data_IF_782368664389
#
_entry.id   IF_782368664389
#
_cell.length_a   1.000
_cell.length_b   1.000
_cell.length_c   1.000
_cell.angle_alpha   90.00
_cell.angle_beta   90.00
_cell.angle_gamma   90.00
#
_symmetry.space_group_name_H-M   'P 1'
#
loop_
_entity.id
_entity.type
_entity.pdbx_description
1 polymer ?
#
# COMPACT_ATOMS: atom_id res chain seq x y z
N UNK A 1 -27.93 17.78 3.98
CA UNK A 1 -25.88 17.81 3.70
C UNK A 1 -25.21 17.97 2.26
N UNK A 2 -24.61 18.58 2.02
CA UNK A 2 -24.21 18.49 0.65
C UNK A 2 -22.81 18.66 0.61
N UNK A 3 -22.18 17.93 -0.17
CA UNK A 3 -20.68 17.48 -0.46
C UNK A 3 -20.28 18.10 -1.70
N UNK A 4 -18.94 18.74 -2.20
CA UNK A 4 -18.42 18.99 -3.03
C UNK A 4 -16.74 18.48 -3.01
N UNK A 5 -16.39 17.86 -4.24
CA UNK A 5 -15.42 17.28 -4.45
C UNK A 5 -14.52 17.58 -5.67
N UNK A 6 -15.28 18.38 -6.49
CA UNK A 6 -14.96 19.37 -7.92
C UNK A 6 -13.32 20.08 -7.23
N UNK A 7 -12.41 20.35 -8.67
CA UNK A 7 -11.50 21.06 -8.45
C UNK A 7 -10.39 20.69 -7.05
N UNK A 8 -10.49 19.44 -6.87
CA UNK A 8 -9.18 18.84 -6.24
C UNK A 8 -8.01 18.22 -7.13
N UNK A 9 -7.38 17.81 -6.90
CA UNK A 9 -6.20 17.21 -7.29
C UNK A 9 -6.04 15.90 -7.41
N UNK A 10 -7.21 15.39 -8.09
CA UNK A 10 -7.38 14.22 -7.30
C UNK A 10 -6.41 12.90 -7.97
N UNK A 11 -5.60 12.03 -7.10
CA UNK A 11 -4.92 10.85 -7.84
C UNK A 11 -5.23 10.13 -8.55
N UNK A 12 -5.13 9.53 -9.76
CA UNK A 12 -5.64 8.61 -10.48
C UNK A 12 -4.75 7.59 -11.05
N UNK A 13 -4.93 6.61 -9.91
CA UNK A 13 -3.76 5.73 -9.82
C UNK A 13 -5.24 4.09 -9.85
N UNK A 14 -4.14 3.12 -10.20
CA UNK A 14 -5.02 1.89 -10.10
C UNK A 14 -5.49 1.71 -9.16
N UNK A 15 -5.04 1.40 -7.81
CA UNK A 15 -5.66 1.34 -6.34
C UNK A 15 -6.29 1.81 -6.47
N UNK A 16 -6.58 3.35 -5.52
CA UNK A 16 -7.70 4.43 -5.87
C UNK A 16 -8.73 4.17 -6.16
N UNK A 17 -8.68 4.61 -8.18
CA UNK A 17 -9.63 5.18 -8.34
C UNK A 17 -11.00 4.09 -8.19
N UNK A 18 -10.81 2.58 -8.72
CA UNK A 18 -12.15 1.66 -8.24
C UNK A 18 -12.74 1.62 -6.97
N UNK A 19 -12.06 2.23 -5.75
CA UNK A 19 -13.14 2.25 -4.66
C UNK A 19 -13.14 3.76 -4.84
N UNK A 20 -12.87 4.58 -4.97
CA UNK A 20 -13.37 6.09 -5.15
C UNK A 20 -14.47 6.52 -6.14
N UNK A 21 -14.42 5.80 -7.49
CA UNK A 21 -15.66 5.44 -7.98
C UNK A 21 -16.72 4.86 -7.72
N UNK A 22 -16.99 3.51 -6.86
CA UNK A 22 -17.92 3.22 -5.93
C UNK A 22 -18.53 4.00 -4.93
N UNK A 23 -17.72 4.92 -4.20
CA UNK A 23 -18.28 5.80 -3.21
C UNK A 23 -18.67 7.00 -3.98
N UNK A 24 -18.32 7.26 -5.07
CA UNK A 24 -19.27 8.25 -5.93
C UNK A 24 -20.25 7.73 -6.32
N UNK A 25 -20.31 7.13 -6.81
CA UNK A 25 -21.61 6.14 -7.39
C UNK A 25 -22.88 6.05 -6.82
N UNK A 26 -21.92 5.33 -5.33
CA UNK A 26 -22.81 4.99 -3.71
C UNK A 26 -23.77 6.33 -3.52
N UNK A 27 -23.07 7.39 -3.11
CA UNK A 27 -23.75 8.84 -2.58
C UNK A 27 -23.97 10.09 -3.90
N UNK A 28 -23.82 9.40 -4.77
CA UNK A 28 -24.23 10.66 -6.28
C UNK A 28 -25.24 11.41 -5.85
N UNK A 29 -26.42 11.45 -4.43
CA UNK A 29 -27.63 11.72 -4.39
C UNK A 29 -26.80 13.20 -3.57
N UNK A 30 -25.75 12.51 -2.58
CA UNK A 30 -25.60 13.57 -1.77
C UNK A 30 -24.19 14.77 -2.50
N UNK A 31 -23.29 14.13 -3.02
CA UNK A 31 -22.46 14.64 -3.90
C UNK A 31 -22.86 15.55 -4.75
N UNK A 32 -23.09 17.35 -5.59
CA UNK A 32 -23.26 17.50 -5.92
C UNK A 32 -22.58 18.49 -7.74
N UNK A 33 -21.10 17.95 -7.25
CA UNK A 33 -20.58 18.35 -8.34
C UNK A 33 -19.65 17.32 -8.94
N UNK A 34 -20.33 16.00 -8.70
CA UNK A 34 -19.81 15.15 -9.21
C UNK A 34 -19.41 14.67 -11.15
N UNK A 35 -19.36 15.80 -12.30
CA UNK A 35 -19.48 16.08 -13.23
C UNK A 35 -17.90 16.72 -13.08
N UNK A 36 -17.77 17.41 -11.82
CA UNK A 36 -16.68 18.58 -12.23
C UNK A 36 -15.32 17.83 -11.24
N UNK A 37 -15.40 16.38 -10.54
CA UNK A 37 -14.83 15.18 -9.94
C UNK A 37 -13.77 14.89 -11.11
N UNK A 38 -12.21 14.95 -11.39
CA UNK A 38 -11.24 14.75 -12.22
C UNK A 38 -9.92 14.54 -11.72
N UNK A 39 -9.27 13.83 -12.57
CA UNK A 39 -7.87 13.67 -12.20
C UNK A 39 -6.96 14.80 -12.32
N UNK A 40 -6.23 14.57 -11.39
CA UNK A 40 -5.07 15.87 -11.69
C UNK A 40 -4.30 15.91 -13.00
N UNK A 41 -4.01 16.96 -12.85
CA UNK A 41 -3.04 17.16 -14.73
C UNK A 41 -1.52 16.15 -13.92
N UNK A 42 -1.99 15.52 -15.17
CA UNK A 42 -0.46 14.58 -14.83
C UNK A 42 0.14 14.54 -16.77
N UNK A 43 1.01 14.32 -17.10
CA UNK A 43 1.95 14.61 -17.83
C UNK A 43 1.74 12.90 -18.76
N UNK A 44 0.79 12.25 -18.42
CA UNK A 44 0.46 10.80 -19.09
C UNK A 44 -1.38 11.70 -19.76
N UNK A 45 -1.04 11.95 -20.64
CA UNK A 45 -2.40 12.66 -21.55
C UNK A 45 -3.55 11.54 -21.55
N UNK A 46 -3.41 9.93 -20.92
CA UNK A 46 -4.65 8.90 -20.97
C UNK A 46 -5.45 9.33 -19.99
N UNK A 47 -4.76 10.11 -18.82
CA UNK A 47 -5.51 10.00 -16.94
C UNK A 47 -5.19 11.54 -16.74
N UNK A 48 -4.64 12.52 -17.58
CA UNK A 48 -4.81 14.00 -17.12
C UNK A 48 -6.04 14.45 -17.21
N UNK A 49 -6.77 15.07 -16.23
CA UNK A 49 -8.40 16.09 -16.27
C UNK A 49 -9.50 15.36 -16.59
N UNK A 50 -9.51 13.75 -17.12
CA UNK A 50 -10.71 12.86 -16.87
C UNK A 50 -11.20 12.98 -15.70
N UNK A 51 -12.75 13.13 -16.36
CA UNK A 51 -13.95 13.07 -15.19
C UNK A 51 -13.58 10.90 -14.41
N UNK A 52 -13.64 10.94 -13.00
CA UNK A 52 -13.03 10.17 -12.42
C UNK A 52 -14.48 9.09 -12.49
N UNK A 53 -16.00 9.94 -12.59
CA UNK A 53 -16.83 9.11 -12.70
C UNK A 53 -17.41 7.88 -13.86
N UNK A 54 -16.86 8.18 -15.20
CA UNK A 54 -16.74 7.71 -16.21
C UNK A 54 -15.36 7.30 -17.01
N UNK A 55 -14.50 7.14 -16.47
CA UNK A 55 -13.22 6.60 -16.55
C UNK A 55 -13.51 5.32 -16.60
N UNK A 56 -13.24 4.49 -17.60
CA UNK A 56 -12.87 2.87 -17.64
C UNK A 56 -11.98 2.63 -17.18
N UNK A 57 -11.97 1.06 -15.89
CA UNK A 57 -11.08 1.24 -15.22
C UNK A 57 -9.77 0.19 -16.11
N UNK A 58 -9.98 -0.25 -17.21
CA UNK A 58 -8.91 -0.75 -18.09
C UNK A 58 -8.02 0.66 -19.18
N UNK A 59 -8.22 1.50 -18.59
CA UNK A 59 -7.62 2.84 -19.09
C UNK A 59 -6.59 3.09 -17.95
N UNK A 60 -7.33 3.14 -16.59
CA UNK A 60 -5.82 3.17 -15.63
C UNK A 60 -5.14 1.82 -14.73
N UNK A 61 -5.72 0.26 -14.98
CA UNK A 61 -5.42 -0.77 -14.72
C UNK A 61 -4.71 -1.52 -16.08
N UNK A 62 -3.75 -0.82 -17.15
CA UNK A 62 -3.40 -1.47 -18.03
C UNK A 62 -2.26 -2.58 -17.19
N UNK A 63 -2.00 -3.55 -18.26
CA UNK A 63 -1.10 -4.16 -17.76
C UNK A 63 0.33 -3.40 -17.78
N UNK A 64 0.36 -2.22 -18.37
CA UNK A 64 1.84 -1.09 -17.83
C UNK A 64 1.71 -1.08 -16.07
N UNK A 65 0.85 -0.93 -15.37
CA UNK A 65 0.73 -0.75 -14.08
C UNK A 65 0.40 -1.85 -13.59
N UNK A 66 1.73 -3.01 -14.06
CA UNK A 66 2.13 -3.99 -12.65
C UNK A 66 3.53 -3.02 -12.27
N UNK A 67 3.46 -2.04 -10.97
CA UNK A 67 4.62 -1.74 -10.48
C UNK A 67 5.12 -3.00 -10.42
N UNK A 68 7.09 -3.64 -10.87
CA UNK A 68 7.22 -4.43 -10.45
C UNK A 68 7.42 -5.00 -9.01
N UNK A 69 7.41 -4.38 -7.99
CA UNK A 69 7.84 -4.61 -6.69
C UNK A 69 7.54 -3.64 -5.93
N UNK A 70 6.74 -3.58 -5.26
CA UNK A 70 6.13 -2.35 -4.15
C UNK A 70 7.25 -2.14 -2.77
N UNK A 71 7.39 -1.34 -2.56
CA UNK A 71 8.53 -0.86 -1.47
C UNK A 71 8.41 -1.50 -0.48
N UNK A 72 6.87 -1.21 0.14
CA UNK A 72 6.41 -2.64 0.99
C UNK A 72 6.81 -3.55 1.16
N UNK A 73 6.90 -4.67 -0.33
CA UNK A 73 7.14 -6.17 -0.08
C UNK A 73 8.52 -5.96 -0.16
N UNK A 74 9.46 -5.08 -0.21
CA UNK A 74 11.18 -5.22 0.11
C UNK A 74 11.17 -4.78 1.59
N UNK A 75 10.46 -3.44 2.12
CA UNK A 75 10.64 -4.02 4.08
C UNK A 75 10.20 -5.41 4.63
N UNK A 76 9.20 -5.78 4.16
CA UNK A 76 8.57 -7.07 4.46
C UNK A 76 9.29 -7.88 4.25
N UNK A 77 10.11 -8.14 3.33
CA UNK A 77 10.90 -9.22 3.22
C UNK A 77 12.05 -9.46 4.33
N UNK A 78 12.99 -7.94 4.21
CA UNK A 78 14.03 -7.88 5.00
C UNK A 78 13.51 -7.55 6.69
N UNK A 79 12.24 -7.14 6.87
CA UNK A 79 11.51 -7.93 8.20
C UNK A 79 11.53 -9.57 8.51
N UNK A 80 10.77 -10.34 7.40
CA UNK A 80 10.61 -11.74 7.67
C UNK A 80 12.44 -12.22 7.93
N UNK A 81 13.48 -11.90 7.18
CA UNK A 81 14.83 -11.79 7.55
C UNK A 81 15.36 -11.86 8.60
N UNK A 82 15.19 -10.45 9.60
CA UNK A 82 15.44 -10.35 10.25
C UNK A 82 15.24 -11.36 11.43
N UNK A 83 13.56 -11.20 11.46
CA UNK A 83 13.12 -12.23 12.17
C UNK A 83 13.33 -13.77 12.34
N UNK A 84 13.63 -14.29 11.29
CA UNK A 84 14.39 -15.81 10.76
C UNK A 84 15.79 -15.82 11.98
N UNK A 85 16.55 -14.53 11.27
CA UNK A 85 18.08 -14.43 12.19
C UNK A 85 17.92 -14.49 13.41
N UNK A 86 16.86 -13.68 14.47
CA UNK A 86 16.76 -13.65 15.86
C UNK A 86 15.91 -14.85 16.12
N UNK A 87 15.28 -15.82 15.64
CA UNK A 87 14.54 -17.03 16.05
C UNK A 87 15.53 -18.12 15.98
N UNK A 88 16.41 -18.05 14.96
CA UNK A 88 17.44 -19.00 14.47
C UNK A 88 18.39 -18.98 15.76
N UNK A 89 19.15 -17.66 15.63
CA UNK A 89 20.03 -17.42 16.64
C UNK A 89 19.18 -18.34 18.04
N UNK A 90 17.92 -17.57 18.74
CA UNK A 90 17.32 -17.95 19.68
C UNK A 90 17.12 -19.86 19.88
N UNK A 91 17.09 -20.21 19.26
CA UNK A 91 16.91 -21.80 19.00
C UNK A 91 18.28 -22.61 18.88
N UNK A 92 19.47 -21.84 17.94
CA UNK A 92 20.82 -22.24 18.27
C UNK A 92 21.42 -22.14 20.22
N UNK A 93 20.75 -21.09 20.20
CA UNK A 93 21.04 -20.37 21.79
C UNK A 93 20.99 -21.44 23.12
N UNK A 94 19.59 -21.93 22.50
CA UNK A 94 18.75 -23.20 23.11
C UNK A 94 19.11 -24.40 23.21
N UNK A 95 19.99 -24.49 21.77
CA UNK A 95 20.17 -26.01 21.55
C UNK A 95 21.31 -26.61 22.65
N UNK A 96 22.33 -25.66 22.18
CA UNK A 96 23.70 -25.57 22.47
C UNK A 96 23.35 -25.28 24.25
N UNK A 97 22.54 -24.62 25.10
CA UNK A 97 22.18 -24.04 26.16
C UNK A 97 22.14 -26.20 27.08
N UNK A 98 21.02 -26.51 26.18
CA UNK A 98 20.49 -27.81 26.57
C UNK A 98 21.44 -28.95 26.74
N UNK A 99 22.35 -28.55 25.49
CA UNK A 99 23.96 -29.90 25.49
C UNK A 99 25.03 -29.35 26.19
N UNK A 100 25.41 -28.55 27.03
CA UNK A 100 26.64 -27.89 27.79
C UNK A 100 25.85 -27.46 29.20
N UNK A 101 25.11 -26.95 28.98
CA UNK A 101 24.36 -26.35 30.59
C UNK A 101 25.41 -24.60 30.67
N UNK A 102 25.58 -24.11 29.53
CA UNK A 102 26.02 -22.93 29.51
C UNK A 102 25.32 -21.56 28.96
N UNK A 103 25.28 -20.80 29.80
CA UNK A 103 24.22 -19.71 29.25
C UNK A 103 24.91 -19.08 28.51
N UNK A 104 24.27 -18.37 27.02
CA UNK A 104 24.31 -17.84 26.02
C UNK A 104 24.54 -16.14 26.85
N UNK A 105 26.17 -15.61 26.12
CA UNK A 105 27.40 -14.88 26.43
C UNK A 105 25.79 -13.47 26.90
N UNK A 106 25.03 -13.07 26.51
CA UNK A 106 24.09 -12.05 26.43
C UNK A 106 23.36 -12.70 27.72
N UNK A 107 23.06 -13.11 27.83
CA UNK A 107 22.48 -13.85 29.63
C UNK A 107 23.12 -14.24 30.39
N UNK A 108 24.15 -14.30 30.72
CA UNK A 108 25.60 -13.67 31.56
C UNK A 108 26.23 -13.03 32.14
N UNK A 109 25.78 -11.46 31.10
CA UNK A 109 25.93 -10.43 31.39
C UNK A 109 24.59 -9.46 32.07
N UNK A 110 23.78 -9.86 31.91
CA UNK A 110 22.72 -9.23 32.48
C UNK A 110 23.06 -9.51 33.72
N UNK A 111 22.73 -8.59 34.84
CA UNK A 111 22.84 -8.70 36.42
C UNK A 111 21.57 -9.34 36.74
#
# INVERSE_FOLDING_TARGET
>A
MHVFLGDNPWRCDCHYIPRFQSLLLKYKRVIRDLSDIRCSKSSDKKTSLVQISTIPLGNICGDDDVMPISPINIVNLVLLALILLVVGRFLYDWQNFKNTGELPWLSSILP
#
